data_IF_429217317271
#
_entry.id   IF_429217317271
#
_cell.length_a   1.000
_cell.length_b   1.000
_cell.length_c   1.000
_cell.angle_alpha   90.00
_cell.angle_beta   90.00
_cell.angle_gamma   90.00
#
_symmetry.space_group_name_H-M   'P 1'
#
loop_
_entity.id
_entity.type
_entity.pdbx_description
1 polymer ?
#
# COMPACT_ATOMS: atom_id res chain seq x y z
N UNK A 1 -35.53 7.94 -18.81
CA UNK A 1 -34.48 7.47 -17.88
C UNK A 1 -33.35 8.86 -18.86
N UNK A 2 -33.55 10.16 -17.69
CA UNK A 2 -32.51 11.48 -18.40
C UNK A 2 -31.15 11.02 -18.31
N UNK A 3 -30.58 10.91 -19.84
CA UNK A 3 -29.00 10.83 -20.48
C UNK A 3 -28.35 11.73 -19.81
N UNK A 4 -28.51 12.96 -19.50
CA UNK A 4 -27.35 13.41 -18.90
C UNK A 4 -26.91 13.15 -17.25
N UNK A 5 -27.87 12.33 -16.93
CA UNK A 5 -27.63 11.59 -15.71
C UNK A 5 -27.08 10.69 -15.45
N UNK A 6 -27.23 9.77 -16.48
CA UNK A 6 -26.55 8.52 -16.92
C UNK A 6 -25.33 9.09 -17.05
N UNK A 7 -24.66 9.95 -18.59
CA UNK A 7 -23.31 9.94 -18.57
C UNK A 7 -22.61 11.25 -17.39
N UNK A 8 -23.17 12.15 -16.50
CA UNK A 8 -22.68 12.40 -15.07
C UNK A 8 -22.12 11.54 -14.04
N UNK A 9 -22.86 9.85 -14.25
CA UNK A 9 -22.76 8.84 -13.43
C UNK A 9 -21.20 8.02 -14.08
N UNK A 10 -21.39 7.53 -15.37
CA UNK A 10 -20.53 7.37 -16.30
C UNK A 10 -19.50 8.04 -15.73
N UNK A 11 -18.93 9.05 -15.86
CA UNK A 11 -17.67 9.69 -15.73
C UNK A 11 -17.12 9.80 -13.99
N UNK A 12 -18.47 10.00 -13.24
CA UNK A 12 -17.98 9.79 -12.09
C UNK A 12 -17.07 8.09 -11.41
N UNK A 13 -17.64 7.41 -12.00
CA UNK A 13 -17.59 5.93 -11.97
C UNK A 13 -16.08 5.90 -12.74
N UNK A 14 -15.96 6.41 -13.86
CA UNK A 14 -14.37 6.87 -14.89
C UNK A 14 -13.37 7.38 -13.44
N UNK A 15 -13.78 8.23 -12.93
CA UNK A 15 -13.08 8.77 -12.35
C UNK A 15 -12.79 8.18 -11.27
N UNK A 16 -13.98 7.56 -10.05
CA UNK A 16 -13.06 6.72 -8.83
C UNK A 16 -12.80 5.80 -9.33
N UNK A 17 -12.37 4.76 -10.34
CA UNK A 17 -11.74 4.01 -10.54
C UNK A 17 -10.47 4.17 -11.01
N UNK A 18 -10.12 5.51 -11.37
CA UNK A 18 -8.93 6.06 -11.47
C UNK A 18 -8.16 6.21 -9.93
N UNK A 19 -8.87 6.63 -9.30
CA UNK A 19 -8.61 7.24 -8.21
C UNK A 19 -8.24 6.21 -6.94
N UNK A 20 -8.65 4.90 -7.27
CA UNK A 20 -8.94 4.28 -6.53
C UNK A 20 -7.46 2.93 -6.81
N UNK A 21 -7.42 3.09 -8.21
CA UNK A 21 -5.64 2.20 -8.86
C UNK A 21 -4.74 2.88 -8.55
N UNK A 22 -5.11 4.51 -8.11
CA UNK A 22 -3.57 5.20 -8.07
C UNK A 22 -3.69 4.90 -5.76
N UNK A 23 -4.91 4.79 -5.15
CA UNK A 23 -4.52 4.84 -3.92
C UNK A 23 -3.93 3.29 -3.04
N UNK A 24 -4.59 2.41 -4.41
CA UNK A 24 -3.76 0.98 -4.24
C UNK A 24 -2.32 1.16 -4.32
N UNK A 25 -1.85 1.15 -5.50
CA UNK A 25 -0.63 2.07 -6.14
C UNK A 25 0.09 2.21 -4.93
N UNK A 26 -0.61 3.44 -3.96
CA UNK A 26 0.31 4.29 -3.28
C UNK A 26 0.07 3.18 -1.78
N UNK A 27 -1.16 2.57 -1.43
CA UNK A 27 -1.03 1.77 -0.29
C UNK A 27 0.21 0.64 -0.63
N UNK A 28 0.33 -0.15 -1.33
CA UNK A 28 1.65 -0.88 -1.83
C UNK A 28 2.99 0.18 -1.49
N UNK A 29 2.74 1.52 -2.17
CA UNK A 29 4.41 1.70 -1.77
C UNK A 29 4.36 2.33 -0.39
N UNK A 30 3.60 2.88 0.41
CA UNK A 30 3.43 3.39 1.72
C UNK A 30 4.01 1.52 2.44
N UNK A 31 3.69 0.27 2.12
CA UNK A 31 4.18 -0.55 2.58
C UNK A 31 5.76 -1.13 2.53
N UNK A 32 6.51 -0.89 1.35
CA UNK A 32 7.64 -0.79 0.96
C UNK A 32 8.68 0.32 1.73
N UNK A 33 7.91 1.42 1.87
CA UNK A 33 8.37 2.30 2.38
C UNK A 33 8.57 1.84 4.31
N UNK A 34 7.95 1.66 4.50
CA UNK A 34 7.54 1.35 6.21
C UNK A 34 8.66 -0.20 6.02
N UNK A 35 8.49 -0.86 5.32
CA UNK A 35 9.92 -2.20 5.71
C UNK A 35 10.79 -1.19 5.87
N UNK A 36 11.64 -0.58 4.80
CA UNK A 36 12.89 0.21 4.71
C UNK A 36 13.14 1.35 5.92
N UNK A 37 12.12 1.56 6.58
CA UNK A 37 11.93 2.22 7.89
C UNK A 37 12.26 1.43 8.60
N UNK A 38 11.79 -0.01 8.48
CA UNK A 38 12.13 -0.78 9.67
C UNK A 38 13.29 -1.47 10.06
N UNK A 39 13.77 -1.45 8.71
CA UNK A 39 14.83 -1.85 8.28
C UNK A 39 15.91 -1.09 8.91
N UNK A 40 16.10 0.19 8.63
CA UNK A 40 17.21 1.19 9.18
C UNK A 40 17.07 1.15 10.69
N UNK A 41 15.86 1.19 10.91
CA UNK A 41 15.80 1.44 12.38
C UNK A 41 16.39 0.12 13.24
N UNK A 42 16.41 -0.96 12.66
CA UNK A 42 17.06 -2.36 13.16
C UNK A 42 18.58 -2.08 12.98
N UNK A 43 19.23 -1.63 11.93
CA UNK A 43 20.58 -1.22 11.90
C UNK A 43 21.18 0.28 12.71
N UNK A 44 20.06 0.83 13.37
CA UNK A 44 20.57 1.35 13.92
C UNK A 44 20.29 1.36 15.44
N UNK A 45 20.05 0.19 15.61
CA UNK A 45 19.90 -0.13 17.24
C UNK A 45 21.07 -1.09 17.81
N UNK A 46 21.15 -0.42 18.91
CA UNK A 46 22.27 -1.06 19.68
C UNK A 46 21.81 -2.23 20.44
N UNK A 47 20.69 -2.29 20.76
CA UNK A 47 19.93 -2.73 22.42
C UNK A 47 19.75 -4.03 21.10
N UNK A 48 19.93 -5.66 21.66
CA UNK A 48 19.43 -6.67 20.79
C UNK A 48 17.80 -7.10 20.81
N UNK A 49 17.31 -6.40 21.83
CA UNK A 49 15.59 -6.93 21.76
C UNK A 49 15.03 -5.41 20.72
N UNK A 50 15.26 -4.25 21.16
CA UNK A 50 14.69 -3.74 19.37
C UNK A 50 15.29 -3.75 18.16
N UNK A 51 16.74 -4.26 18.09
CA UNK A 51 16.85 -4.76 16.80
C UNK A 51 16.19 -6.07 16.72
N UNK A 52 15.87 -7.06 17.51
CA UNK A 52 14.89 -8.17 17.08
C UNK A 52 13.64 -7.64 17.09
N UNK A 53 12.72 -7.07 17.38
CA UNK A 53 11.53 -6.47 16.94
C UNK A 53 11.81 -5.19 15.62
N UNK A 54 12.26 -4.57 16.11
CA UNK A 54 12.55 -3.94 14.63
C UNK A 54 12.55 -4.18 13.10
N UNK A 55 13.67 -5.86 13.50
CA UNK A 55 13.17 -7.04 12.63
C UNK A 55 12.10 -7.46 12.08
N UNK A 56 11.45 -8.08 13.24
CA UNK A 56 10.02 -8.58 12.96
C UNK A 56 9.42 -7.25 12.05
N UNK A 57 9.70 -6.50 12.90
CA UNK A 57 8.16 -5.68 11.88
C UNK A 57 8.57 -5.29 10.27
N UNK A 58 10.31 -5.16 10.15
CA UNK A 58 10.08 -5.28 8.86
C UNK A 58 10.22 -6.95 8.18
N UNK A 59 10.06 -7.95 8.42
CA UNK A 59 9.71 -8.89 7.55
C UNK A 59 7.56 -8.65 7.70
N UNK A 60 6.95 -8.36 8.71
CA UNK A 60 6.00 -7.96 8.82
C UNK A 60 5.28 -6.88 7.81
N UNK A 61 6.36 -6.20 7.53
CA UNK A 61 5.50 -5.13 6.00
C UNK A 61 5.81 -5.63 5.04
N UNK A 62 6.83 -6.35 5.04
CA UNK A 62 7.30 -7.21 3.94
C UNK A 62 6.19 -7.98 3.51
N UNK A 63 5.67 -8.56 4.19
CA UNK A 63 4.60 -9.14 3.79
C UNK A 63 3.31 -8.45 3.44
N UNK A 64 3.40 -7.90 4.19
CA UNK A 64 1.92 -6.89 3.44
C UNK A 64 2.28 -6.20 2.35
N UNK A 65 3.54 -6.05 2.30
CA UNK A 65 3.71 -5.58 0.73
C UNK A 65 3.67 -6.45 -0.53
N UNK A 66 4.11 -7.86 -0.46
CA UNK A 66 3.92 -8.67 -1.04
C UNK A 66 2.40 -9.28 -1.34
N UNK A 67 1.59 -9.02 -0.22
CA UNK A 67 0.05 -9.72 -0.66
C UNK A 67 -0.85 -8.34 -1.37
N UNK A 68 -0.35 -6.97 -0.95
CA UNK A 68 -0.73 -5.99 -1.69
C UNK A 68 -0.42 -6.16 -3.08
N UNK A 69 0.92 -6.45 -3.12
CA UNK A 69 0.90 -6.36 -4.88
C UNK A 69 0.44 -7.67 -5.39
N UNK A 70 0.31 -8.54 -4.88
CA UNK A 70 -0.73 -9.67 -5.77
C UNK A 70 -2.34 -9.41 -5.52
N UNK A 71 -2.79 -8.73 -4.52
CA UNK A 71 -4.18 -8.38 -3.97
C UNK A 71 -4.46 -7.02 -5.44
N UNK A 72 -3.43 -6.09 -5.88
CA UNK A 72 -3.61 -5.54 -6.41
C UNK A 72 -3.43 -5.66 -7.72
N UNK A 73 -2.48 -5.97 -8.13
CA UNK A 73 -2.40 -6.31 -9.17
C UNK A 73 -4.04 -6.94 -10.16
N UNK A 74 -4.46 -5.80 -10.56
CA UNK A 74 -5.68 -6.48 -11.74
C UNK A 74 -5.71 -7.51 -11.99
N UNK A 75 -6.76 -8.57 -12.20
CA UNK A 75 -6.93 -9.47 -13.47
C UNK A 75 -6.97 -8.54 -14.55
#
# INVERSE_FOLDING_TARGET
>A
INWLKARARYYRWKEELTLVRHEMYWAWKWFQGQEEQWKRRASQSQETGHKAYAESNGLLYHYYAKDAAKRFQGK
#
